data_IF_399379395004
#
_entry.id   IF_399379395004
#
_cell.length_a   1.000
_cell.length_b   1.000
_cell.length_c   1.000
_cell.angle_alpha   90.00
_cell.angle_beta   90.00
_cell.angle_gamma   90.00
#
_symmetry.space_group_name_H-M   'P 1'
#
loop_
_entity.id
_entity.type
_entity.pdbx_description
1 polymer ?
#
# COMPACT_ATOMS: atom_id res chain seq x y z
N UNK A 1 20.80 13.48 -21.52
CA UNK A 1 21.47 12.82 -20.41
C UNK A 1 20.64 12.11 -19.19
N UNK A 2 21.11 11.33 -18.52
CA UNK A 2 20.76 10.62 -17.24
C UNK A 2 19.87 11.93 -16.61
N UNK A 3 20.98 13.37 -15.89
CA UNK A 3 20.71 14.48 -15.20
C UNK A 3 19.37 14.63 -16.08
N UNK A 4 19.95 15.56 -16.64
CA UNK A 4 18.63 16.24 -17.59
C UNK A 4 17.47 15.30 -17.47
N UNK A 5 17.31 14.35 -17.84
CA UNK A 5 16.38 13.56 -17.97
C UNK A 5 15.44 13.37 -15.87
N UNK A 6 16.01 13.68 -15.10
CA UNK A 6 15.73 13.59 -13.43
C UNK A 6 15.13 14.76 -13.10
N UNK A 7 15.99 15.92 -14.07
CA UNK A 7 16.01 17.26 -13.42
C UNK A 7 15.22 18.41 -14.31
N UNK A 8 13.89 18.57 -14.29
CA UNK A 8 13.51 19.36 -15.06
C UNK A 8 13.97 20.80 -15.41
N UNK A 9 13.98 21.59 -16.54
CA UNK A 9 14.69 22.53 -16.86
C UNK A 9 16.08 22.98 -16.18
N UNK A 10 16.63 21.94 -16.40
CA UNK A 10 18.28 22.38 -16.09
C UNK A 10 18.71 23.03 -14.78
N UNK A 11 17.91 22.11 -13.85
CA UNK A 11 18.72 22.15 -12.38
C UNK A 11 19.12 21.38 -11.39
N UNK A 12 20.03 20.62 -12.44
CA UNK A 12 20.90 20.00 -12.38
C UNK A 12 22.32 20.57 -11.05
N UNK A 13 22.41 20.16 -9.99
CA UNK A 13 23.80 21.08 -9.46
C UNK A 13 24.95 19.48 -9.89
N UNK A 14 25.82 19.93 -10.66
CA UNK A 14 26.91 18.75 -10.78
C UNK A 14 28.43 19.00 -10.35
N UNK A 15 27.97 20.30 -9.03
CA UNK A 15 29.24 20.51 -8.88
C UNK A 15 29.32 20.24 -7.14
N UNK A 16 27.85 20.03 -6.30
CA UNK A 16 27.85 19.21 -5.10
C UNK A 16 28.73 17.61 -4.79
N UNK A 17 29.13 18.39 -3.79
CA UNK A 17 29.86 17.48 -2.94
C UNK A 17 28.99 16.06 -2.41
N UNK A 18 29.94 14.83 -3.20
CA UNK A 18 29.10 13.74 -2.75
C UNK A 18 29.76 13.29 -1.50
N UNK A 19 28.67 12.70 -0.86
CA UNK A 19 28.98 12.72 0.45
C UNK A 19 29.01 11.02 0.81
N UNK A 20 29.51 10.40 -0.35
CA UNK A 20 29.78 8.74 0.03
C UNK A 20 30.46 8.47 1.27
N UNK A 21 29.79 7.55 1.87
CA UNK A 21 29.95 6.91 3.35
C UNK A 21 29.84 7.70 4.30
N UNK A 22 29.18 9.14 4.18
CA UNK A 22 28.75 9.63 5.29
C UNK A 22 26.96 10.26 4.91
N UNK A 23 26.63 10.75 5.96
CA UNK A 23 25.18 10.80 5.57
C UNK A 23 24.11 9.87 4.73
N UNK A 24 24.27 8.81 5.30
CA UNK A 24 23.46 7.61 4.54
C UNK A 24 22.16 8.30 4.64
N UNK A 25 21.09 8.78 3.68
CA UNK A 25 19.72 8.66 3.48
C UNK A 25 18.97 7.50 4.35
N UNK A 26 19.09 6.36 3.78
CA UNK A 26 19.09 5.41 4.30
C UNK A 26 18.49 5.25 5.77
N UNK A 27 19.26 5.36 6.37
CA UNK A 27 19.97 5.09 8.13
C UNK A 27 19.31 6.89 8.62
N UNK A 28 18.78 7.89 7.82
CA UNK A 28 18.31 9.41 8.03
C UNK A 28 16.52 9.25 7.73
N UNK A 29 16.42 8.87 6.77
CA UNK A 29 14.49 8.27 6.60
C UNK A 29 14.50 6.94 6.61
N UNK A 30 14.88 6.18 6.89
CA UNK A 30 14.57 4.77 6.82
C UNK A 30 14.31 3.88 5.73
N UNK A 31 13.71 2.58 5.74
CA UNK A 31 13.29 2.02 4.74
C UNK A 31 11.77 1.80 5.00
N UNK A 32 10.98 2.15 3.44
CA UNK A 32 9.26 1.99 3.70
C UNK A 32 9.35 0.47 3.24
N UNK A 33 8.76 -0.34 3.66
CA UNK A 33 8.09 -1.71 3.28
C UNK A 33 6.45 -1.51 2.48
N UNK A 34 6.70 -1.62 1.43
CA UNK A 34 5.37 -2.16 1.01
C UNK A 34 4.40 -3.20 1.50
N UNK A 35 3.12 -3.26 2.33
CA UNK A 35 2.51 -4.06 2.66
C UNK A 35 1.77 -4.63 1.82
N UNK A 36 1.14 -4.07 0.94
CA UNK A 36 -0.06 -4.06 0.02
C UNK A 36 0.51 -4.35 -1.45
N UNK A 37 0.35 -4.88 -2.40
CA UNK A 37 1.53 -5.41 -3.74
C UNK A 37 0.73 -4.24 -4.75
N UNK A 38 -0.27 -3.16 -4.45
CA UNK A 38 -0.78 -2.01 -4.86
C UNK A 38 0.25 -0.54 -5.12
N UNK A 39 -0.15 0.00 -5.54
CA UNK A 39 0.62 1.91 -5.42
C UNK A 39 0.52 2.02 -4.07
N UNK A 40 1.91 2.66 -3.93
CA UNK A 40 1.51 3.05 -2.30
C UNK A 40 1.05 4.26 -1.84
N UNK A 41 0.17 5.27 -2.90
CA UNK A 41 -0.46 6.26 -3.01
C UNK A 41 -1.69 5.41 -2.32
N UNK A 42 -1.92 4.11 -1.90
CA UNK A 42 -3.26 3.60 -1.48
C UNK A 42 -2.90 3.03 -0.30
N UNK A 43 -1.79 2.99 0.19
CA UNK A 43 -1.84 2.13 1.54
C UNK A 43 -2.18 2.66 2.76
N UNK A 44 -2.31 3.91 2.96
CA UNK A 44 -3.14 4.58 3.94
C UNK A 44 -4.61 4.75 4.10
N UNK A 45 -5.30 4.62 2.89
CA UNK A 45 -6.58 4.77 2.64
C UNK A 45 -6.98 2.61 3.37
N UNK A 46 -6.15 1.96 2.56
CA UNK A 46 -6.49 0.56 2.90
C UNK A 46 -6.29 0.24 3.74
N UNK A 47 -5.07 1.08 5.38
CA UNK A 47 -5.38 0.61 6.44
C UNK A 47 -6.20 1.61 7.06
N UNK A 48 -6.67 2.46 6.39
CA UNK A 48 -8.19 2.99 7.32
C UNK A 48 -9.35 2.19 7.54
N UNK A 49 -9.62 2.13 5.88
CA UNK A 49 -10.40 0.44 5.43
C UNK A 49 -10.53 -0.61 6.50
N UNK A 50 -8.91 -1.35 6.34
CA UNK A 50 -9.02 -2.75 6.93
C UNK A 50 -9.60 -2.47 8.62
N UNK A 51 -8.91 -1.21 9.06
CA UNK A 51 -9.39 -1.06 10.70
C UNK A 51 -11.09 -0.56 10.55
N UNK A 52 -11.66 -0.16 9.93
CA UNK A 52 -12.98 0.35 9.86
C UNK A 52 -13.43 -1.16 9.92
N UNK A 53 -13.18 -2.02 8.88
CA UNK A 53 -13.82 -3.84 8.54
C UNK A 53 -13.89 -4.34 10.04
N UNK A 54 -12.51 -3.96 10.54
CA UNK A 54 -12.36 -5.10 11.42
C UNK A 54 -12.99 -4.54 12.64
N UNK A 55 -12.81 -3.64 13.23
CA UNK A 55 -13.70 -2.94 14.56
C UNK A 55 -15.38 -3.21 14.07
N UNK A 56 -15.75 -2.98 12.92
CA UNK A 56 -17.42 -2.93 13.06
C UNK A 56 -17.64 -4.13 12.17
N UNK A 57 -17.31 -4.89 11.47
CA UNK A 57 -17.83 -6.23 10.98
C UNK A 57 -18.58 -5.28 10.18
N UNK A 58 -18.10 -4.77 8.76
CA UNK A 58 -18.94 -3.99 7.66
C UNK A 58 -19.30 -4.88 6.89
N UNK A 59 -20.27 -5.54 6.41
CA UNK A 59 -20.87 -6.20 5.23
C UNK A 59 -21.13 -5.15 3.72
N UNK A 60 -20.02 -5.73 2.61
CA UNK A 60 -20.83 -5.49 1.69
C UNK A 60 -21.73 -4.84 0.70
N UNK A 61 -22.50 -5.49 0.99
CA UNK A 61 -24.55 -5.42 1.25
C UNK A 61 -24.90 -4.16 1.75
N UNK A 62 -24.67 -4.20 2.91
CA UNK A 62 -24.70 -2.78 3.86
C UNK A 62 -24.16 -1.47 3.53
N UNK A 63 -23.13 -1.57 2.66
CA UNK A 63 -22.69 -0.31 1.88
C UNK A 63 -23.26 1.03 1.44
N UNK A 64 -23.57 2.01 1.72
CA UNK A 64 -24.24 2.91 0.68
C UNK A 64 -23.26 3.79 -0.28
N UNK A 65 -22.35 3.79 0.48
CA UNK A 65 -21.23 5.02 -0.13
C UNK A 65 -19.56 4.66 0.92
N UNK A 66 -18.95 4.51 -0.11
CA UNK A 66 -17.04 4.83 0.94
C UNK A 66 -16.71 6.64 0.42
N UNK A 67 -16.26 6.47 0.95
CA UNK A 67 -15.64 8.24 0.97
C UNK A 67 -13.68 7.77 0.99
N UNK A 68 -12.99 8.19 -0.18
CA UNK A 68 -11.44 7.85 0.49
C UNK A 68 -11.12 9.75 0.24
N UNK A 69 -10.27 10.51 1.10
CA UNK A 69 -9.81 11.09 1.36
C UNK A 69 -8.80 11.64 1.29
N UNK A 70 -7.82 12.06 -0.14
CA UNK A 70 -6.21 11.90 -0.06
C UNK A 70 -6.29 12.96 -0.45
N UNK A 71 -4.74 13.27 -0.93
CA UNK A 71 -3.84 13.98 -1.60
C UNK A 71 -3.77 13.85 -2.94
N UNK A 72 -4.31 15.31 -4.11
CA UNK A 72 -4.45 15.71 -4.86
C UNK A 72 -3.45 15.18 -5.70
N UNK A 73 -2.28 15.17 -5.85
CA UNK A 73 -0.74 14.30 -6.43
C UNK A 73 -0.59 12.94 -6.17
N UNK A 74 -1.41 12.32 -4.98
CA UNK A 74 -1.91 10.93 -4.94
C UNK A 74 -2.68 10.66 -5.82
N UNK A 75 -4.14 10.97 -5.64
CA UNK A 75 -5.37 10.91 -6.81
C UNK A 75 -4.70 11.08 -7.89
N UNK A 76 -3.85 11.78 -8.66
CA UNK A 76 -3.22 11.96 -9.91
C UNK A 76 -2.68 10.70 -10.90
N UNK A 77 -2.11 9.93 -9.87
CA UNK A 77 -1.36 8.42 -10.11
C UNK A 77 -2.44 7.15 -10.12
N UNK A 78 -3.44 7.68 -9.53
CA UNK A 78 -4.68 6.04 -9.75
C UNK A 78 -5.84 6.69 -10.97
N UNK A 79 -5.15 5.91 -11.49
CA UNK A 79 -6.05 6.03 -13.19
C UNK A 79 -7.33 5.21 -13.40
N UNK A 80 -7.43 3.84 -12.86
CA UNK A 80 -8.53 3.22 -13.04
C UNK A 80 -9.50 3.23 -12.09
N UNK A 81 -10.57 3.67 -12.30
CA UNK A 81 -12.25 4.17 -11.41
C UNK A 81 -13.02 2.50 -11.76
N UNK A 82 -12.48 1.69 -12.35
CA UNK A 82 -13.31 0.68 -13.08
C UNK A 82 -12.27 -0.58 -13.49
N UNK A 83 -11.74 -0.55 -12.73
CA UNK A 83 -10.76 -1.91 -13.05
C UNK A 83 -11.13 -3.46 -13.86
N UNK A 84 -10.69 -3.66 -14.60
CA UNK A 84 -11.00 -4.98 -15.78
C UNK A 84 -9.73 -5.85 -15.42
N UNK A 85 -8.53 -5.63 -15.07
CA UNK A 85 -7.38 -7.16 -14.94
C UNK A 85 -6.53 -6.15 -13.29
N UNK A 86 -5.90 -7.31 -12.60
CA UNK A 86 -5.37 -7.12 -11.84
C UNK A 86 -4.08 -6.02 -12.02
N UNK A 87 -4.08 -6.05 -12.99
CA UNK A 87 -2.87 -4.51 -13.60
C UNK A 87 -3.47 -2.98 -13.27
N UNK A 88 -4.70 -3.00 -13.58
CA UNK A 88 -5.39 -1.65 -13.35
C UNK A 88 -5.77 -1.84 -12.19
N UNK A 89 -6.19 -2.98 -11.25
CA UNK A 89 -6.41 -2.64 -10.21
C UNK A 89 -5.06 -1.93 -9.15
N UNK A 90 -4.27 -2.48 -9.38
CA UNK A 90 -2.81 -1.48 -8.92
C UNK A 90 -3.04 -0.48 -8.73
N UNK A 91 -3.55 0.18 -9.65
CA UNK A 91 -3.59 1.84 -9.67
C UNK A 91 -4.96 2.33 -9.43
N UNK A 92 -6.11 1.62 -9.06
CA UNK A 92 -7.36 2.11 -8.28
C UNK A 92 -8.03 2.33 -7.22
N UNK A 93 -8.48 3.29 -6.56
CA UNK A 93 -8.70 3.56 -5.28
C UNK A 93 -9.75 2.65 -5.38
N UNK A 94 -10.81 3.08 -6.23
CA UNK A 94 -12.20 2.38 -6.02
C UNK A 94 -11.74 0.48 -5.29
N UNK A 95 -10.80 0.01 -6.32
CA UNK A 95 -10.45 -1.38 -6.23
C UNK A 95 -10.01 -1.67 -4.87
N UNK A 96 -9.06 -0.52 -4.31
CA UNK A 96 -8.16 -0.81 -3.62
C UNK A 96 -9.38 -0.70 -2.07
N UNK A 97 -10.33 0.10 -2.09
CA UNK A 97 -11.94 0.27 -1.40
C UNK A 97 -12.70 -1.34 -1.00
N UNK A 98 -12.82 -1.61 -2.72
CA UNK A 98 -13.49 -2.50 -2.61
C UNK A 98 -13.14 -4.25 -1.94
N UNK A 99 -11.63 -4.32 -2.47
CA UNK A 99 -11.01 -5.47 -1.82
C UNK A 99 -10.99 -5.36 -0.42
N UNK A 100 -10.72 -4.53 -0.03
CA UNK A 100 -10.41 -4.16 1.79
C UNK A 100 -11.85 -4.69 2.02
N UNK A 101 -12.63 -4.08 2.20
CA UNK A 101 -14.54 -4.67 2.28
C UNK A 101 -14.49 -5.96 1.86
N UNK A 102 -14.43 -6.68 0.54
CA UNK A 102 -15.30 -7.69 0.32
C UNK A 102 -14.15 -8.78 1.04
N UNK A 103 -12.81 -9.08 0.55
CA UNK A 103 -11.77 -9.98 1.00
C UNK A 103 -11.01 -9.49 2.48
N UNK A 104 -11.42 -8.32 3.07
CA UNK A 104 -10.84 -7.64 4.50
C UNK A 104 -8.76 -7.94 4.23
N UNK A 105 -8.60 -7.98 3.08
CA UNK A 105 -6.77 -7.68 2.35
C UNK A 105 -6.92 -7.21 1.37
N UNK A 106 -5.84 -6.87 1.17
CA UNK A 106 -5.10 -6.37 -0.35
C UNK A 106 -3.64 -7.36 -0.41
N UNK A 107 -4.09 -8.26 -0.99
CA UNK A 107 -3.09 -9.18 -1.19
C UNK A 107 -2.96 -9.51 -2.76
N UNK A 108 -1.59 -10.10 -2.92
CA UNK A 108 -1.90 -11.04 -4.55
C UNK A 108 -2.69 -11.77 -5.20
N UNK A 109 -3.45 -12.39 -3.97
CA UNK A 109 -4.90 -12.98 -4.27
C UNK A 109 -6.02 -12.18 -4.61
N UNK A 110 -6.14 -11.01 -4.35
CA UNK A 110 -7.10 -10.56 -4.64
C UNK A 110 -6.37 -9.54 -6.13
N UNK A 111 -5.44 -9.70 -6.57
CA UNK A 111 -4.82 -8.86 -7.75
C UNK A 111 -5.01 -9.93 -9.09
N UNK A 112 -5.89 -10.65 -9.46
CA UNK A 112 -6.33 -11.78 -10.25
C UNK A 112 -7.53 -10.96 -10.90
N UNK A 113 -7.46 -10.76 -12.06
CA UNK A 113 -8.35 -10.45 -13.30
C UNK A 113 -9.55 -11.42 -12.67
N UNK A 114 -9.88 -12.31 -12.40
CA UNK A 114 -11.31 -13.16 -11.98
C UNK A 114 -11.74 -12.27 -10.80
N UNK A 115 -10.90 -11.77 -9.66
CA UNK A 115 -11.29 -11.49 -8.65
C UNK A 115 -11.36 -10.22 -8.40
N UNK A 116 -10.97 -9.51 -9.55
CA UNK A 116 -11.36 -7.98 -9.96
C UNK A 116 -12.67 -7.88 -10.54
N UNK A 117 -13.07 -8.63 -11.47
CA UNK A 117 -14.42 -8.42 -11.91
C UNK A 117 -15.61 -9.19 -11.40
N UNK A 118 -15.30 -10.01 -10.43
CA UNK A 118 -16.14 -10.85 -9.25
C UNK A 118 -17.31 -9.90 -9.13
N UNK A 119 -18.44 -10.02 -8.78
CA UNK A 119 -19.67 -9.22 -8.68
C UNK A 119 -19.54 -8.35 -7.37
N UNK A 120 -19.35 -9.14 -6.35
CA UNK A 120 -19.38 -8.47 -5.20
C UNK A 120 -18.30 -7.28 -5.03
N UNK A 121 -17.09 -7.18 -6.05
CA UNK A 121 -16.24 -6.23 -5.87
C UNK A 121 -16.87 -4.66 -6.94
N UNK A 122 -17.29 -5.73 -8.41
CA UNK A 122 -17.86 -4.55 -9.05
C UNK A 122 -19.03 -3.81 -9.12
N UNK A 123 -19.72 -4.62 -7.69
CA UNK A 123 -20.97 -3.92 -7.10
C UNK A 123 -20.45 -2.98 -5.87
N UNK A 124 -19.25 -2.49 -5.58
CA UNK A 124 -18.74 -1.71 -4.73
C UNK A 124 -18.28 -0.86 -5.68
N UNK A 125 -17.60 -0.76 -6.82
CA UNK A 125 -16.58 0.23 -7.28
C UNK A 125 -17.53 1.81 -7.05
N UNK A 126 -18.70 1.46 -7.86
CA UNK A 126 -19.53 2.86 -8.54
C UNK A 126 -20.22 3.48 -6.88
N UNK A 127 -20.05 2.41 -5.27
CA UNK A 127 -19.98 3.24 -4.13
C UNK A 127 -18.89 3.84 -3.33
N UNK A 128 -17.42 4.13 -4.40
CA UNK A 128 -16.34 4.92 -3.82
C UNK A 128 -16.17 6.06 -4.48
N UNK A 129 -15.91 7.13 -3.86
CA UNK A 129 -16.04 8.30 -4.04
C UNK A 129 -14.51 8.82 -3.61
N UNK A 130 -13.58 9.04 -4.13
CA UNK A 130 -12.32 9.77 -4.01
C UNK A 130 -12.38 11.15 -3.83
N UNK A 131 -12.42 11.81 -2.95
CA UNK A 131 -12.46 13.55 -2.15
C UNK A 131 -10.69 13.62 -2.70
N UNK A 132 -10.08 15.17 -2.83
CA UNK A 132 -9.18 14.95 -2.88
C UNK A 132 -8.35 16.55 -2.19
N UNK A 133 -7.32 16.77 -1.20
CA UNK A 133 -7.09 18.10 -0.43
C UNK A 133 -5.43 18.38 -1.19
N UNK A 134 -5.56 19.59 -1.58
CA UNK A 134 -4.29 20.37 -2.05
C UNK A 134 -3.22 20.52 -1.27
N UNK A 135 -3.47 20.59 0.60
CA UNK A 135 -2.56 20.88 1.35
C UNK A 135 -1.54 19.40 0.85
N UNK A 136 -0.35 19.78 1.15
CA UNK A 136 1.03 18.84 0.97
C UNK A 136 1.92 18.32 2.67
N UNK A 137 2.21 17.18 2.88
CA UNK A 137 2.66 16.86 4.21
C UNK A 137 3.90 17.35 3.74
N UNK A 138 4.84 18.26 5.08
CA UNK A 138 5.75 19.36 5.30
C UNK A 138 7.01 18.02 4.65
N UNK A 139 7.10 16.90 4.95
CA UNK A 139 8.48 15.84 4.96
C UNK A 139 7.85 14.87 3.81
N UNK A 140 6.71 14.78 3.46
CA UNK A 140 6.28 13.96 2.29
C UNK A 140 5.39 14.80 1.29
N UNK A 141 5.86 15.87 0.36
CA UNK A 141 5.40 16.56 -0.46
C UNK A 141 4.43 16.00 -1.91
N UNK A 142 4.62 14.78 -1.52
CA UNK A 142 3.62 13.48 -2.94
C UNK A 142 2.31 13.75 -2.50
N UNK A 143 1.92 13.88 -0.61
CA UNK A 143 1.20 13.11 -0.18
C UNK A 143 0.38 14.22 0.80
N UNK A 144 -1.04 13.78 1.11
CA UNK A 144 -1.46 15.14 2.08
C UNK A 144 -0.91 14.53 3.58
N UNK A 145 -0.99 15.30 4.55
CA UNK A 145 -0.90 15.37 5.55
C UNK A 145 -1.10 14.50 6.59
N UNK A 146 -2.29 13.66 6.01
CA UNK A 146 -2.80 12.54 6.31
C UNK A 146 -3.85 12.12 5.42
N UNK A 147 -4.40 10.63 5.08
CA UNK A 147 -5.88 10.09 4.21
C UNK A 147 -7.03 9.77 5.45
N UNK A 148 -8.03 9.93 5.28
CA UNK A 148 -8.83 9.42 5.90
C UNK A 148 -9.90 8.94 4.86
N UNK A 149 -10.51 7.92 6.07
CA UNK A 149 -11.97 6.94 5.38
C UNK A 149 -12.96 7.02 5.86
N UNK A 150 -14.27 7.31 5.32
CA UNK A 150 -15.68 7.67 6.03
C UNK A 150 -16.48 6.46 5.08
N UNK A 151 -17.25 5.35 5.75
CA UNK A 151 -18.25 4.43 5.25
C UNK A 151 -19.68 4.78 5.40
N UNK A 152 -20.47 4.90 4.74
CA UNK A 152 -21.81 5.23 4.87
C UNK A 152 -22.62 3.92 4.88
N UNK A 153 -23.53 3.61 5.70
CA UNK A 153 -24.19 2.54 5.79
C UNK A 153 -25.62 2.98 4.88
N UNK A 154 -26.38 1.63 4.66
CA UNK A 154 -27.93 1.25 4.40
C UNK A 154 -28.55 2.23 5.46
N UNK A 155 -28.55 1.70 6.64
CA UNK A 155 -29.04 2.47 7.78
C UNK A 155 -28.92 3.86 8.25
N UNK A 156 -27.94 4.39 7.69
CA UNK A 156 -27.64 5.58 7.74
C UNK A 156 -26.75 6.61 8.66
N UNK A 157 -25.78 5.24 9.35
CA UNK A 157 -24.75 5.31 10.26
C UNK A 157 -23.71 5.39 9.36
N UNK A 158 -23.12 6.25 10.13
CA UNK A 158 -21.48 6.33 9.76
C UNK A 158 -20.31 6.20 10.17
N UNK A 159 -19.41 5.58 9.65
CA UNK A 159 -17.61 5.29 10.36
C UNK A 159 -17.22 6.20 10.28
N UNK A 160 -16.11 6.69 10.51
CA UNK A 160 -14.76 7.28 9.78
C UNK A 160 -13.60 6.58 10.59
N UNK A 161 -12.26 6.69 9.71
CA UNK A 161 -11.60 5.98 10.48
C UNK A 161 -10.49 7.55 10.83
N UNK A 162 -9.69 7.71 11.91
CA UNK A 162 -8.65 8.48 12.55
C UNK A 162 -7.96 8.85 10.78
N UNK A 163 -7.11 9.84 11.11
CA UNK A 163 -6.41 10.49 9.75
C UNK A 163 -5.28 9.19 10.39
N UNK A 164 -4.91 9.09 8.71
CA UNK A 164 -3.75 7.92 8.35
C UNK A 164 -2.27 8.65 8.30
N UNK A 165 -1.56 8.94 8.74
CA UNK A 165 -0.18 10.20 8.08
C UNK A 165 0.59 9.18 7.99
N UNK A 166 1.00 7.78 8.75
CA UNK A 166 1.90 7.28 8.04
C UNK A 166 1.02 5.19 8.01
N UNK A 167 1.46 5.54 6.65
CA UNK A 167 0.73 4.04 6.47
C UNK A 167 1.76 2.61 6.94
N UNK A 168 0.75 1.42 6.70
CA UNK A 168 1.78 0.38 8.29
C UNK A 168 3.27 0.30 7.24
N UNK A 169 3.86 -0.12 7.47
CA UNK A 169 5.36 -0.40 6.71
C UNK A 169 5.77 0.59 6.43
N UNK A 170 5.82 2.22 6.56
CA UNK A 170 6.11 3.00 6.16
C UNK A 170 7.32 3.36 7.84
N UNK A 171 8.81 3.83 7.68
CA UNK A 171 9.99 4.08 8.34
C UNK A 171 9.49 4.94 9.62
N UNK A 172 8.20 5.21 10.10
CA UNK A 172 7.47 5.66 11.21
C UNK A 172 6.24 5.13 11.78
N UNK A 173 5.88 3.96 10.91
CA UNK A 173 4.73 2.88 11.61
C UNK A 173 5.61 1.42 10.80
N UNK A 174 6.44 1.41 11.28
CA UNK A 174 7.42 0.11 10.61
C UNK A 174 6.41 -1.50 10.94
N UNK A 175 6.34 -1.92 10.21
CA UNK A 175 5.77 -3.89 10.04
C UNK A 175 6.15 -4.15 11.48
N UNK A 176 5.72 -4.98 11.92
CA UNK A 176 6.30 -6.16 13.04
C UNK A 176 6.48 -7.60 11.99
N UNK A 177 7.15 -8.57 12.94
CA UNK A 177 7.98 -9.65 12.09
C UNK A 177 6.80 -10.84 11.53
N UNK A 178 5.17 -10.50 11.91
CA UNK A 178 4.35 -11.18 12.23
C UNK A 178 3.46 -11.10 10.80
N UNK A 179 3.78 -9.29 10.18
CA UNK A 179 3.26 -9.26 9.08
C UNK A 179 3.81 -9.26 8.28
N UNK A 180 5.38 -9.28 8.28
CA UNK A 180 6.71 -9.43 7.35
C UNK A 180 6.64 -10.60 6.98
N UNK A 181 6.44 -11.84 7.82
CA UNK A 181 6.21 -13.12 7.57
C UNK A 181 4.83 -13.39 6.56
N UNK A 182 3.95 -12.58 6.57
CA UNK A 182 2.47 -12.44 6.07
C UNK A 182 2.96 -12.19 4.55
N UNK A 183 3.10 -10.97 4.65
CA UNK A 183 3.42 -10.73 3.37
C UNK A 183 5.05 -11.27 2.51
N UNK A 184 5.65 -12.25 3.34
CA UNK A 184 6.65 -12.91 2.45
C UNK A 184 5.70 -14.58 1.93
N UNK A 185 4.84 -14.88 3.01
CA UNK A 185 4.27 -15.91 2.93
C UNK A 185 2.86 -15.71 1.24
N UNK A 186 2.71 -14.64 1.36
CA UNK A 186 2.01 -14.05 0.28
C UNK A 186 2.23 -13.85 -1.13
N UNK A 187 3.91 -13.71 -1.23
CA UNK A 187 4.61 -13.99 -1.92
C UNK A 187 5.03 -15.19 -2.44
N UNK A 188 5.62 -15.71 -2.00
CA UNK A 188 6.31 -17.01 -1.88
C UNK A 188 5.10 -18.55 -1.91
N UNK A 189 4.10 -18.12 -1.56
CA UNK A 189 3.28 -19.38 -0.35
C UNK A 189 2.94 -20.12 -1.88
N UNK A 190 2.75 -20.18 -3.15
CA UNK A 190 2.43 -21.50 -4.17
C UNK A 190 3.84 -22.16 -4.46
N UNK A 191 5.19 -21.35 -4.67
CA UNK A 191 5.88 -21.72 -5.21
C UNK A 191 6.95 -22.84 -4.12
N UNK A 192 6.80 -22.67 -2.77
CA UNK A 192 7.60 -23.81 -2.20
C UNK A 192 6.58 -24.09 -0.81
N UNK A 193 7.40 -25.30 -0.65
CA UNK A 193 6.75 -25.96 0.71
C UNK A 193 6.54 -25.50 2.06
N UNK A 194 5.76 -25.43 3.02
CA UNK A 194 5.69 -25.01 4.25
C UNK A 194 7.43 -24.99 4.86
N UNK A 195 7.55 -26.27 5.10
CA UNK A 195 9.11 -26.10 5.69
C UNK A 195 9.78 -25.56 4.84
N UNK A 196 9.98 -25.44 3.39
CA UNK A 196 11.00 -25.05 3.16
C UNK A 196 11.00 -23.00 3.13
N UNK A 197 10.04 -22.61 3.05
CA UNK A 197 9.19 -21.56 3.52
C UNK A 197 9.38 -20.94 4.83
N UNK A 198 9.36 -21.67 5.29
CA UNK A 198 9.99 -21.89 7.51
C UNK A 198 11.44 -21.27 7.28
N UNK A 199 12.29 -22.42 6.67
CA UNK A 199 13.47 -22.56 6.24
C UNK A 199 14.36 -21.05 5.73
N UNK A 200 13.60 -20.42 4.97
CA UNK A 200 14.20 -19.27 4.07
C UNK A 200 13.81 -17.96 4.45
N UNK A 201 12.48 -17.95 5.45
CA UNK A 201 12.19 -16.74 5.85
C UNK A 201 13.09 -16.54 7.56
N UNK A 202 13.52 -17.97 8.43
CA UNK A 202 14.62 -18.07 9.37
C UNK A 202 15.50 -17.21 8.87
N UNK A 203 16.36 -18.05 7.75
CA UNK A 203 18.14 -17.51 6.94
C UNK A 203 17.96 -16.14 6.84
N UNK A 204 16.53 -15.56 5.82
CA UNK A 204 16.41 -14.10 5.22
C UNK A 204 16.27 -13.32 7.05
N UNK A 205 15.97 -13.51 8.01
CA UNK A 205 15.52 -12.59 9.18
C UNK A 205 16.53 -12.59 9.88
N UNK A 206 17.63 -13.85 9.12
CA UNK A 206 18.99 -13.83 10.13
C UNK A 206 19.76 -13.80 9.20
N UNK A 207 19.88 -12.99 8.19
CA UNK A 207 21.25 -12.91 7.07
C UNK A 207 22.37 -12.40 7.84
N UNK A 208 22.51 -11.56 8.61
CA UNK A 208 23.45 -11.22 9.30
C UNK A 208 24.58 -12.44 10.27
N UNK A 209 23.64 -13.50 10.51
CA UNK A 209 24.46 -14.86 10.93
C UNK A 209 25.10 -15.73 9.94
N UNK A 210 24.40 -15.45 9.03
CA UNK A 210 24.95 -16.94 7.55
C UNK A 210 26.67 -16.12 7.50
N UNK A 211 26.90 -17.64 7.14
CA UNK A 211 28.68 -17.54 7.31
C UNK A 211 28.98 -17.16 5.45
N UNK A 212 27.70 -17.85 4.78
CA UNK A 212 27.74 -17.09 2.95
C UNK A 212 26.19 -17.42 2.70
N UNK A 213 26.39 -16.21 1.07
CA UNK A 213 24.84 -16.44 0.51
C UNK A 213 24.20 -16.89 0.39
N UNK A 214 25.51 -18.66 -0.28
CA UNK A 214 24.63 -19.61 -0.65
C UNK A 214 24.23 -20.26 0.01
N UNK A 215 24.20 -20.34 1.06
CA UNK A 215 22.85 -20.69 2.23
C UNK A 215 21.96 -20.55 2.22
N UNK A 216 21.47 -19.43 1.62
CA UNK A 216 19.84 -18.93 1.33
C UNK A 216 19.19 -20.21 0.08
N UNK A 217 20.21 -20.86 -0.64
CA UNK A 217 19.57 -21.82 -1.39
C UNK A 217 20.23 -23.39 -1.28
N UNK A 218 20.40 -23.62 -0.09
CA UNK A 218 20.70 -25.08 0.30
C UNK A 218 19.64 -25.60 1.06
#
# INVERSE_FOLDING_TARGET
GMLSAFSPKGRVRVDGEIAAGRDWHILRLGLNVKRYPVCYALHRSIDGLLELAAKNRISPDKIKEIELTIGKLQAGVLRHSRPQTGLDAKFSAEFAAAASIVAGRVGRAELTDEFVRSPPVQALLPKVRVTTVDETDRDEPLFAPHDSVTVRLADGSTLASGPVRHALGHARNPIGMDELRAKFEDCIGRVLDAHSRNKLFDRLANLEKLSSATELYS
#
